data_IF_352963019507
#
_entry.id   IF_352963019507
#
_cell.length_a   1.000
_cell.length_b   1.000
_cell.length_c   1.000
_cell.angle_alpha   90.00
_cell.angle_beta   90.00
_cell.angle_gamma   90.00
#
_symmetry.space_group_name_H-M   'P 1'
#
loop_
_entity.id
_entity.type
_entity.pdbx_description
1 polymer ?
#
# COMPACT_ATOMS: atom_id res chain seq x y z
N UNK A 1 30.67 11.38 -33.93
CA UNK A 1 29.44 11.97 -33.94
C UNK A 1 28.80 11.74 -33.57
N UNK A 2 28.63 10.27 -33.21
CA UNK A 2 27.39 9.11 -32.72
C UNK A 2 26.92 8.84 -31.42
N UNK A 3 28.16 9.12 -30.41
CA UNK A 3 27.65 8.92 -28.82
C UNK A 3 26.59 9.98 -28.25
N UNK A 4 26.74 11.20 -28.86
CA UNK A 4 25.78 11.99 -28.03
C UNK A 4 24.03 11.57 -28.35
N UNK A 5 23.90 10.67 -29.49
CA UNK A 5 22.25 11.04 -29.29
C UNK A 5 21.83 9.52 -28.56
N UNK A 6 22.03 8.59 -28.39
CA UNK A 6 22.30 7.26 -27.01
C UNK A 6 21.77 7.85 -25.82
N UNK A 7 22.54 8.82 -25.53
CA UNK A 7 22.40 9.83 -23.81
C UNK A 7 21.19 10.44 -23.49
N UNK A 8 20.97 11.05 -24.85
CA UNK A 8 19.42 11.83 -24.82
C UNK A 8 18.36 11.17 -24.78
N UNK A 9 18.08 9.81 -25.59
CA UNK A 9 17.48 8.84 -25.55
C UNK A 9 16.77 8.08 -24.20
N UNK A 10 18.06 7.76 -23.11
CA UNK A 10 17.91 7.58 -22.05
C UNK A 10 17.48 8.65 -20.67
N UNK A 11 17.64 9.58 -21.46
CA UNK A 11 17.09 10.92 -19.91
C UNK A 11 15.72 11.13 -20.64
N UNK A 12 15.30 10.53 -21.46
CA UNK A 12 13.61 10.88 -22.37
C UNK A 12 12.86 9.47 -21.04
N UNK A 13 13.33 8.53 -21.25
CA UNK A 13 12.41 7.29 -20.63
C UNK A 13 12.25 7.54 -18.96
N UNK A 14 13.24 8.32 -18.13
CA UNK A 14 13.27 8.38 -17.00
C UNK A 14 12.22 9.55 -16.83
N UNK A 15 11.76 10.72 -17.40
CA UNK A 15 10.75 11.58 -17.75
C UNK A 15 9.60 10.81 -17.61
N UNK A 16 9.44 10.18 -18.31
CA UNK A 16 8.24 9.08 -18.81
C UNK A 16 7.33 8.55 -17.33
N UNK A 17 8.36 7.82 -16.47
CA UNK A 17 8.28 7.22 -15.73
C UNK A 17 7.14 7.74 -14.30
N UNK A 18 7.72 9.42 -14.20
CA UNK A 18 7.17 10.27 -13.47
C UNK A 18 5.81 10.78 -13.60
N UNK A 19 5.17 10.79 -14.97
CA UNK A 19 4.16 10.70 -15.28
C UNK A 19 2.56 10.58 -15.15
N UNK A 20 2.88 8.96 -14.55
CA UNK A 20 1.71 8.04 -13.81
C UNK A 20 1.24 8.35 -12.67
N UNK A 21 2.10 8.48 -11.88
CA UNK A 21 1.91 8.85 -10.28
C UNK A 21 1.42 10.75 -10.06
N UNK A 22 0.87 11.51 -10.19
CA UNK A 22 0.25 12.92 -9.62
C UNK A 22 -0.41 12.99 -8.91
N UNK A 23 -0.16 14.24 -8.23
CA UNK A 23 -1.61 14.94 -7.57
C UNK A 23 -3.30 14.80 -8.13
N UNK A 24 -3.46 15.33 -9.34
CA UNK A 24 -4.36 14.24 -9.49
C UNK A 24 -5.25 13.57 -9.69
N UNK A 25 -4.23 12.49 -9.83
CA UNK A 25 -4.56 10.54 -9.63
C UNK A 25 -4.51 10.64 -8.34
N UNK A 26 -3.76 10.71 -7.11
CA UNK A 26 -3.93 10.91 -5.67
C UNK A 26 -5.29 11.66 -5.01
N UNK A 27 -5.49 12.77 -5.43
CA UNK A 27 -6.46 13.32 -4.99
C UNK A 27 -7.75 13.02 -5.30
N UNK A 28 -7.93 12.44 -6.81
CA UNK A 28 -8.91 11.73 -7.06
C UNK A 28 -9.65 10.23 -6.43
N UNK A 29 -8.70 9.74 -6.03
CA UNK A 29 -9.24 8.49 -5.77
C UNK A 29 -9.31 8.69 -3.66
N UNK A 30 -8.26 9.54 -3.23
CA UNK A 30 -8.62 10.04 -1.65
C UNK A 30 -9.77 10.47 -1.33
N UNK A 31 -9.63 11.68 -1.59
CA UNK A 31 -10.93 12.39 -1.98
C UNK A 31 -12.93 11.55 -2.01
N UNK A 32 -12.28 10.67 -3.19
CA UNK A 32 -13.81 9.25 -2.87
C UNK A 32 -13.89 8.57 -1.97
N UNK A 33 -12.24 7.81 -1.30
CA UNK A 33 -12.17 6.74 -0.56
C UNK A 33 -12.43 7.44 0.59
N UNK A 34 -12.03 8.52 1.27
CA UNK A 34 -12.74 9.29 2.24
C UNK A 34 -13.92 10.54 2.52
N UNK A 35 -14.93 10.13 1.39
CA UNK A 35 -15.62 10.87 1.79
C UNK A 35 -17.20 10.48 2.56
N UNK A 36 -17.86 11.27 3.00
CA UNK A 36 -18.84 10.61 3.94
C UNK A 36 -20.07 9.73 3.14
N UNK A 37 -20.10 10.07 1.66
CA UNK A 37 -20.36 8.56 0.97
C UNK A 37 -20.08 7.60 1.45
N UNK A 38 -19.00 7.01 1.58
CA UNK A 38 -18.55 6.37 2.04
C UNK A 38 -18.15 5.57 3.89
N UNK A 39 -19.75 6.09 4.58
CA UNK A 39 -19.51 5.70 5.67
C UNK A 39 -18.86 5.48 6.65
N UNK A 40 -17.39 5.85 6.69
CA UNK A 40 -16.21 5.56 6.89
C UNK A 40 -15.82 4.16 6.80
N UNK A 41 -16.42 3.42 5.86
CA UNK A 41 -15.39 1.90 5.48
C UNK A 41 -15.67 0.98 6.21
N UNK A 42 -16.80 0.88 6.98
CA UNK A 42 -16.50 0.03 8.71
C UNK A 42 -17.10 -1.34 7.49
N UNK A 43 -16.21 -2.23 8.07
CA UNK A 43 -16.14 -3.71 7.92
C UNK A 43 -17.52 -4.45 7.67
N UNK A 44 -18.24 -4.69 7.16
CA UNK A 44 -19.80 -5.60 7.14
C UNK A 44 -20.84 -4.17 6.95
N UNK A 45 -20.53 -3.07 6.84
CA UNK A 45 -21.47 -2.25 5.99
C UNK A 45 -21.91 -1.74 4.70
N UNK A 46 -22.52 -0.79 4.57
CA UNK A 46 -22.90 -0.51 2.92
C UNK A 46 -21.67 0.43 2.60
N UNK A 47 -20.82 1.42 2.83
CA UNK A 47 -19.80 1.92 3.00
C UNK A 47 -18.66 1.10 2.37
N UNK A 48 -18.16 0.24 3.39
CA UNK A 48 -17.02 -0.46 2.71
C UNK A 48 -17.32 -1.41 1.38
N UNK A 49 -18.60 -2.15 1.36
CA UNK A 49 -19.27 -2.22 -0.13
C UNK A 49 -18.99 -1.01 -1.39
N UNK A 50 -19.36 -0.19 -1.16
CA UNK A 50 -19.22 0.86 -1.83
C UNK A 50 -17.35 1.56 -2.17
N UNK A 51 -16.77 1.22 -1.67
CA UNK A 51 -15.13 1.29 -1.58
C UNK A 51 -14.86 0.40 -2.41
N UNK A 52 -15.28 -0.78 -1.59
CA UNK A 52 -14.78 -2.50 -2.85
C UNK A 52 -14.89 -2.11 -4.26
N UNK A 53 -16.52 -1.94 -4.38
CA UNK A 53 -17.04 -1.52 -5.84
C UNK A 53 -16.13 -0.66 -6.76
N UNK A 54 -16.19 0.87 -6.20
CA UNK A 54 -14.90 1.69 -6.39
C UNK A 54 -13.58 0.87 -6.87
N UNK A 55 -12.92 0.51 -5.88
CA UNK A 55 -11.88 -0.29 -6.15
C UNK A 55 -11.62 -1.42 -7.19
N UNK A 56 -12.30 -2.27 -7.00
CA UNK A 56 -12.81 -3.24 -8.09
C UNK A 56 -13.00 -2.17 -9.66
N UNK A 57 -13.94 -1.31 -9.78
CA UNK A 57 -14.09 -0.81 -11.04
C UNK A 57 -12.43 0.15 -11.25
N UNK A 58 -11.78 0.59 -10.53
CA UNK A 58 -10.13 1.09 -11.29
C UNK A 58 -9.56 -0.27 -11.23
N UNK A 59 -9.74 -1.46 -10.63
CA UNK A 59 -9.10 -2.11 -10.84
C UNK A 59 -8.92 -3.04 -12.78
N UNK A 60 -10.72 -2.81 -12.71
CA UNK A 60 -10.91 -3.24 -14.20
C UNK A 60 -10.43 -2.24 -15.50
N UNK A 61 -10.73 -0.82 -14.55
CA UNK A 61 -9.94 -0.18 -15.38
C UNK A 61 -8.83 0.38 -15.87
N UNK A 62 -7.75 -0.32 -14.82
CA UNK A 62 -6.13 -0.76 -15.22
C UNK A 62 -5.99 -1.71 -15.88
N UNK A 63 -6.63 -3.14 -16.11
CA UNK A 63 -6.88 -3.66 -16.42
C UNK A 63 -6.35 -5.48 -16.06
N UNK A 64 -5.98 -5.34 -14.67
CA UNK A 64 -5.93 -6.15 -13.64
C UNK A 64 -6.62 -7.50 -14.13
N UNK A 65 -5.99 -8.86 -13.69
CA UNK A 65 -6.52 -9.95 -13.59
C UNK A 65 -7.03 -10.08 -12.50
N UNK A 66 -7.79 -11.43 -12.11
CA UNK A 66 -8.65 -11.71 -10.87
C UNK A 66 -7.71 -12.52 -10.27
N UNK A 67 -8.08 -12.98 -9.36
CA UNK A 67 -6.56 -14.23 -8.49
C UNK A 67 -7.25 -15.01 -7.55
N UNK A 68 -7.21 -16.27 -8.33
CA UNK A 68 -7.86 -17.46 -7.73
C UNK A 68 -9.46 -17.25 -7.58
N UNK A 69 -10.14 -16.53 -8.25
CA UNK A 69 -11.80 -16.26 -8.42
C UNK A 69 -12.32 -15.42 -9.45
N UNK A 70 -13.16 -15.48 -10.05
CA UNK A 70 -13.91 -15.43 -11.23
C UNK A 70 -13.91 -13.67 -10.84
N UNK A 71 -14.07 -12.73 -9.76
CA UNK A 71 -13.87 -11.88 -9.55
C UNK A 71 -12.71 -11.40 -8.43
N UNK A 72 -12.65 -9.97 -8.33
CA UNK A 72 -11.69 -9.60 -7.14
C UNK A 72 -11.86 -10.12 -6.07
N UNK A 73 -13.00 -10.28 -5.40
CA UNK A 73 -13.13 -10.37 -4.28
C UNK A 73 -12.55 -12.29 -3.34
N UNK A 74 -11.53 -12.14 -2.48
CA UNK A 74 -11.37 -13.02 -1.82
C UNK A 74 -12.64 -13.02 -0.71
N UNK A 75 -13.94 -13.62 -0.54
CA UNK A 75 -14.51 -13.96 0.62
C UNK A 75 -14.85 -14.33 1.46
N UNK A 76 -14.82 -14.28 2.33
CA UNK A 76 -14.47 -15.45 3.73
C UNK A 76 -15.62 -14.74 4.83
N UNK A 77 -16.29 -15.37 6.03
CA UNK A 77 -16.63 -15.12 6.84
C UNK A 77 -15.99 -14.95 8.38
N UNK A 78 -16.23 -14.38 9.06
CA UNK A 78 -15.58 -14.16 10.30
C UNK A 78 -16.54 -13.12 11.28
N UNK A 79 -16.47 -13.53 12.27
CA UNK A 79 -17.17 -12.70 13.68
C UNK A 79 -18.25 -12.59 13.49
N UNK A 80 -19.28 -13.45 12.44
CA UNK A 80 -20.72 -13.30 12.40
C UNK A 80 -20.91 -12.71 10.86
N UNK A 81 -20.16 -11.93 10.43
CA UNK A 81 -19.88 -11.24 8.92
C UNK A 81 -19.17 -11.52 7.90
N UNK A 82 -20.22 -11.50 6.59
CA UNK A 82 -19.45 -11.65 5.24
C UNK A 82 -18.66 -10.61 4.87
N UNK A 83 -17.73 -10.87 4.92
CA UNK A 83 -16.00 -10.17 4.84
C UNK A 83 -15.25 -10.36 3.55
N UNK A 84 -14.65 -9.60 2.91
CA UNK A 84 -13.97 -10.09 1.61
C UNK A 84 -12.41 -8.87 1.59
N UNK A 85 -11.58 -9.46 1.28
CA UNK A 85 -10.56 -8.76 0.26
C UNK A 85 -10.22 -8.58 -1.11
N UNK A 86 -10.14 -7.55 -1.42
CA UNK A 86 -10.20 -6.98 -2.96
C UNK A 86 -8.23 -7.32 -3.64
N UNK A 87 -8.69 -8.44 -4.61
CA UNK A 87 -7.30 -8.54 -4.95
C UNK A 87 -7.23 -8.60 -6.27
N UNK A 88 -6.58 -7.55 -7.04
CA UNK A 88 -6.01 -7.46 -8.74
C UNK A 88 -4.79 -7.97 -8.99
N UNK A 89 -4.33 -8.87 -10.13
CA UNK A 89 -3.16 -9.49 -10.36
C UNK A 89 -2.73 -8.85 -11.54
N UNK A 90 -1.11 -8.52 -11.86
CA UNK A 90 -0.70 -8.27 -12.82
C UNK A 90 0.50 -9.38 -12.84
N UNK A 91 0.11 -9.95 -13.67
CA UNK A 91 0.98 -11.39 -14.13
C UNK A 91 2.20 -10.94 -14.52
N UNK A 92 3.71 -11.72 -13.95
CA UNK A 92 4.86 -11.46 -14.17
C UNK A 92 5.41 -12.26 -15.90
N UNK A 93 5.93 -11.56 -16.41
CA UNK A 93 6.94 -11.82 -17.48
C UNK A 93 7.39 -12.80 -17.73
N UNK A 94 8.18 -12.95 -16.64
CA UNK A 94 9.48 -13.98 -16.80
C UNK A 94 9.35 -15.21 -15.53
N UNK A 95 8.71 -14.41 -14.08
CA UNK A 95 8.62 -15.07 -12.96
C UNK A 95 7.11 -15.61 -12.38
N UNK A 96 6.32 -15.79 -13.34
CA UNK A 96 3.98 -15.30 -13.09
C UNK A 96 4.09 -16.61 -11.53
N UNK A 97 5.31 -17.47 -11.12
CA UNK A 97 5.08 -17.67 -9.97
C UNK A 97 5.43 -17.48 -8.12
N UNK A 98 6.19 -16.11 -8.73
CA UNK A 98 7.22 -15.47 -7.47
C UNK A 98 5.73 -14.50 -7.80
N UNK A 99 5.71 -13.85 -6.04
CA UNK A 99 4.89 -12.89 -6.19
C UNK A 99 5.38 -11.58 -5.04
N UNK A 100 5.24 -10.02 -5.99
CA UNK A 100 5.46 -9.35 -4.54
C UNK A 100 3.86 -8.63 -3.93
N UNK A 101 3.57 -8.52 -3.11
CA UNK A 101 2.51 -9.03 -2.89
C UNK A 101 2.45 -6.44 -2.45
N UNK A 102 1.63 -5.77 -2.83
CA UNK A 102 1.18 -4.66 -2.33
C UNK A 102 0.06 -3.99 -1.43
N UNK A 103 -0.03 -3.34 -0.84
CA UNK A 103 -0.99 -3.93 0.52
C UNK A 103 -1.37 -2.37 1.01
N UNK A 104 -2.78 -2.64 1.28
CA UNK A 104 -3.17 -1.64 2.02
C UNK A 104 -4.44 -2.33 2.95
N UNK A 105 -5.20 -1.81 4.06
CA UNK A 105 -6.49 -2.00 4.25
C UNK A 105 -7.25 -0.74 3.73
N UNK A 106 -8.29 -1.22 3.36
CA UNK A 106 -9.36 -0.11 3.00
C UNK A 106 -10.38 0.16 3.92
N UNK A 107 -10.70 -0.74 4.97
CA UNK A 107 -11.77 -0.23 6.28
C UNK A 107 -11.33 0.71 6.73
N UNK A 108 -12.05 1.17 7.75
CA UNK A 108 -11.66 1.68 8.66
C UNK A 108 -13.01 1.97 9.73
N UNK A 109 -13.08 3.12 10.97
CA UNK A 109 -14.18 2.49 12.24
C UNK A 109 -15.27 2.91 11.55
N UNK A 110 -15.75 3.52 10.70
CA UNK A 110 -17.09 3.77 10.51
C UNK A 110 -17.81 5.19 11.06
N UNK A 111 -19.17 5.07 11.56
CA UNK A 111 -19.99 6.07 12.10
C UNK A 111 -20.18 5.75 13.63
N UNK A 112 -20.26 6.74 14.64
CA UNK A 112 -20.23 6.81 15.91
C UNK A 112 -22.21 7.67 16.24
N UNK A 113 -22.49 7.06 16.20
CA UNK A 113 -24.16 7.68 16.59
C UNK A 113 -24.27 8.42 17.86
N UNK A 114 -23.23 8.58 19.04
CA UNK A 114 -23.00 8.93 20.28
C UNK A 114 -22.28 10.58 20.31
N UNK A 115 -21.63 10.49 18.79
CA UNK A 115 -20.94 11.80 18.93
C UNK A 115 -21.86 13.29 18.32
N UNK A 116 -21.99 13.85 18.69
CA UNK A 116 -22.78 15.00 18.24
C UNK A 116 -21.99 15.97 17.21
N UNK A 117 -22.85 16.45 15.85
CA UNK A 117 -22.18 16.83 14.59
C UNK A 117 -21.25 15.97 13.56
N UNK A 118 -20.58 15.98 13.78
CA UNK A 118 -19.25 15.37 13.13
C UNK A 118 -19.19 13.86 13.73
N UNK A 119 -19.87 12.98 12.97
CA UNK A 119 -19.51 11.49 13.28
C UNK A 119 -19.24 10.65 12.89
N UNK A 120 -18.50 10.92 11.44
CA UNK A 120 -18.27 10.20 10.48
C UNK A 120 -16.45 10.10 10.28
N UNK A 121 -16.11 8.66 10.78
CA UNK A 121 -14.22 8.22 10.98
C UNK A 121 -14.20 8.34 9.18
N UNK A 122 -13.75 8.93 8.16
CA UNK A 122 -13.61 9.26 7.10
C UNK A 122 -12.22 8.65 6.81
N UNK A 123 -11.20 8.08 7.96
CA UNK A 123 -10.25 7.92 7.82
C UNK A 123 -9.36 7.97 6.97
N UNK A 124 -9.05 9.40 6.49
CA UNK A 124 -8.17 9.88 4.96
C UNK A 124 -6.73 9.48 5.13
N UNK A 125 -6.09 9.53 6.08
CA UNK A 125 -4.64 9.15 6.51
C UNK A 125 -4.99 7.59 6.83
N UNK A 126 -5.66 7.60 7.33
CA UNK A 126 -5.67 5.66 7.86
C UNK A 126 -7.20 5.13 7.48
N UNK A 127 -7.36 3.99 6.58
CA UNK A 127 -5.93 4.02 5.46
C UNK A 127 -6.21 4.36 3.82
N UNK A 128 -7.19 5.72 3.34
CA UNK A 128 -7.51 5.46 2.13
C UNK A 128 -6.54 6.37 1.39
N UNK A 129 -5.13 6.43 2.50
CA UNK A 129 -4.44 6.98 1.56
C UNK A 129 -3.22 6.11 1.27
N UNK A 130 -3.13 4.92 1.94
CA UNK A 130 -2.58 3.52 1.77
C UNK A 130 -3.35 2.59 0.55
N UNK A 131 -4.89 2.72 0.46
CA UNK A 131 -5.31 2.39 -0.27
C UNK A 131 -5.42 3.39 -1.83
N UNK A 132 -5.07 4.84 -1.62
CA UNK A 132 -4.96 5.49 -2.91
C UNK A 132 -3.50 4.97 -3.72
N UNK A 133 -2.54 4.85 -2.52
CA UNK A 133 -0.94 4.33 -3.38
C UNK A 133 -1.18 3.05 -3.98
N UNK A 134 -1.57 2.08 -3.13
CA UNK A 134 -2.09 0.64 -4.19
C UNK A 134 -2.56 0.64 -5.44
N UNK A 135 -3.53 1.22 -5.51
CA UNK A 135 -4.18 2.27 -6.21
C UNK A 135 -3.79 2.86 -7.85
N UNK A 136 -2.70 3.34 -7.32
CA UNK A 136 -1.68 4.26 -8.25
C UNK A 136 -0.55 3.70 -8.42
N UNK A 137 0.21 2.28 -7.66
CA UNK A 137 0.81 1.80 -8.06
C UNK A 137 0.29 0.75 -9.01
N UNK A 138 -0.72 0.14 -9.11
CA UNK A 138 -1.03 -0.71 -9.71
C UNK A 138 -1.23 0.15 -11.00
N UNK A 139 -1.80 0.74 -11.81
CA UNK A 139 -1.71 1.82 -12.61
C UNK A 139 -0.54 1.96 -13.40
N UNK A 140 0.51 2.32 -12.54
CA UNK A 140 2.44 2.69 -12.50
C UNK A 140 2.90 1.84 -12.73
N UNK A 141 2.63 0.51 -12.05
CA UNK A 141 3.60 -0.81 -12.89
C UNK A 141 2.99 -1.70 -13.92
N UNK A 142 1.30 -1.42 -14.30
CA UNK A 142 0.51 -1.42 -15.43
C UNK A 142 0.85 -0.85 -16.86
N UNK A 143 1.02 0.76 -16.46
CA UNK A 143 1.74 0.77 -18.12
C UNK A 143 3.30 1.21 -18.21
N UNK A 144 4.07 0.50 -17.30
CA UNK A 144 5.60 0.73 -17.16
C UNK A 144 5.71 -0.85 -17.75
N UNK A 145 4.37 -2.16 -17.99
CA UNK A 145 4.70 -2.98 -18.37
C UNK A 145 6.45 -3.49 -18.65
N UNK A 146 7.12 -3.86 -17.30
CA UNK A 146 8.39 -4.29 -17.46
C UNK A 146 8.36 -5.24 -15.95
N UNK A 147 7.35 -6.01 -15.24
CA UNK A 147 7.74 -6.70 -14.24
C UNK A 147 8.24 -7.94 -14.16
N UNK A 148 9.00 -8.41 -14.02
CA UNK A 148 9.30 -10.00 -13.77
C UNK A 148 8.48 -10.48 -13.25
N UNK A 149 8.28 -10.57 -11.89
CA UNK A 149 7.64 -11.09 -11.14
C UNK A 149 5.67 -10.65 -11.08
N UNK A 150 5.02 -11.66 -10.79
CA UNK A 150 3.79 -11.45 -10.70
C UNK A 150 3.83 -10.28 -9.21
N UNK A 151 2.56 -9.58 -9.88
CA UNK A 151 2.36 -8.36 -8.17
C UNK A 151 0.56 -8.17 -8.15
N UNK A 152 0.70 -8.77 -6.56
CA UNK A 152 -0.83 -8.93 -6.15
C UNK A 152 -0.92 -7.50 -5.66
N UNK A 153 -1.98 -6.96 -5.55
CA UNK A 153 -2.31 -5.63 -5.20
C UNK A 153 -3.43 -6.15 -4.06
N UNK A 154 -3.22 -5.40 -2.96
CA UNK A 154 -4.43 -6.54 -2.27
C UNK A 154 -5.06 -5.26 -1.34
N UNK A 155 -6.43 -4.90 -1.09
CA UNK A 155 -6.66 -3.82 -0.21
C UNK A 155 -7.77 -5.24 1.04
N UNK A 156 -7.07 -5.07 1.93
CA UNK A 156 -7.40 -6.01 2.70
C UNK A 156 -8.51 -5.77 3.73
N UNK A 157 -9.87 -6.46 4.39
CA UNK A 157 -10.74 -5.71 5.28
C UNK A 157 -10.41 -6.14 6.39
N UNK A 158 -10.97 -5.51 7.12
CA UNK A 158 -11.11 -5.77 8.71
C UNK A 158 -9.39 -5.56 9.44
N UNK A 159 -9.19 -4.57 9.38
CA UNK A 159 -7.84 -4.59 9.82
C UNK A 159 -8.04 -4.44 10.64
N UNK A 160 -9.48 -2.88 11.35
CA UNK A 160 -9.42 -2.07 12.49
C UNK A 160 -9.70 -3.28 13.36
N UNK A 161 -10.30 -4.21 13.40
CA UNK A 161 -10.82 -5.48 14.19
C UNK A 161 -9.57 -6.57 14.14
N UNK A 162 -8.48 -6.11 14.22
CA UNK A 162 -7.27 -6.78 14.52
C UNK A 162 -6.57 -7.86 13.60
N UNK A 163 -6.56 -7.16 12.27
CA UNK A 163 -5.89 -7.81 11.03
C UNK A 163 -6.33 -9.14 10.21
N UNK A 164 -7.85 -9.14 10.46
CA UNK A 164 -8.90 -10.55 9.99
C UNK A 164 -8.53 -10.84 8.43
N UNK A 165 -8.76 -9.72 7.49
CA UNK A 165 -8.36 -10.24 6.07
C UNK A 165 -6.94 -10.38 5.41
N UNK A 166 -6.20 -9.73 6.39
CA UNK A 166 -4.53 -10.17 5.98
C UNK A 166 -3.86 -11.30 6.32
N UNK A 167 -5.16 -11.88 8.00
CA UNK A 167 -4.46 -13.60 8.66
C UNK A 167 -5.48 -14.25 7.41
N UNK A 168 -6.34 -14.07 6.78
CA UNK A 168 -7.12 -14.82 6.12
C UNK A 168 -6.31 -14.86 4.45
N UNK A 169 -6.07 -14.22 4.13
CA UNK A 169 -5.41 -13.95 2.79
C UNK A 169 -3.92 -15.05 3.17
N UNK A 170 -3.21 -15.16 4.33
CA UNK A 170 -2.01 -15.44 4.55
C UNK A 170 -2.42 -17.03 4.81
N UNK A 171 -3.53 -17.48 5.55
CA UNK A 171 -3.93 -19.03 5.49
C UNK A 171 -4.26 -19.43 4.38
N UNK A 172 -4.46 -18.53 2.98
CA UNK A 172 -4.86 -19.22 1.57
C UNK A 172 -3.69 -19.56 0.74
N UNK A 173 -2.84 -18.37 1.24
CA UNK A 173 -1.46 -18.40 -0.10
C UNK A 173 -0.42 -19.62 0.60
N UNK A 174 0.05 -19.90 -0.60
CA UNK A 174 2.13 -20.64 -0.06
C UNK A 174 2.64 -19.26 -0.01
N UNK A 175 3.58 -19.10 1.37
CA UNK A 175 3.97 -18.22 2.16
C UNK A 175 5.29 -18.49 0.78
N UNK A 176 5.88 -19.69 0.55
CA UNK A 176 7.23 -19.50 -0.28
C UNK A 176 7.13 -19.29 -1.73
N UNK A 177 5.57 -18.68 -2.33
CA UNK A 177 5.67 -17.99 -3.35
C UNK A 177 5.74 -16.86 -3.33
N UNK A 178 5.52 -15.99 -2.10
CA UNK A 178 5.82 -14.46 -2.18
C UNK A 178 7.20 -13.90 -1.50
N UNK A 179 7.89 -13.71 -2.27
CA UNK A 179 9.03 -12.71 -2.66
C UNK A 179 9.11 -11.66 -1.64
N UNK A 180 7.84 -10.61 -1.16
CA UNK A 180 8.13 -9.51 -0.38
C UNK A 180 6.51 -8.96 -0.56
N UNK A 181 6.15 -8.46 0.75
CA UNK A 181 5.01 -7.62 1.11
C UNK A 181 5.82 -5.86 1.58
N UNK A 182 4.87 -5.20 0.44
CA UNK A 182 4.95 -4.07 0.45
C UNK A 182 3.77 -3.55 1.22
N UNK A 183 3.69 -3.41 2.46
CA UNK A 183 2.46 -2.45 3.01
C UNK A 183 2.28 -1.13 2.82
N UNK A 184 1.51 -0.02 2.88
CA UNK A 184 1.38 1.25 2.80
C UNK A 184 0.42 1.56 3.79
N UNK A 185 1.21 2.38 4.56
CA UNK A 185 -0.43 3.17 5.18
C UNK A 185 0.35 4.25 6.56
N UNK A 186 -0.96 5.04 6.51
CA UNK A 186 -0.62 6.27 6.84
C UNK A 186 0.54 7.44 6.58
N UNK A 187 0.05 7.73 4.90
CA UNK A 187 1.48 8.10 3.61
C UNK A 187 0.63 9.72 3.94
N UNK A 188 -0.30 10.04 4.58
CA UNK A 188 -0.89 11.47 4.60
C UNK A 188 -0.52 12.28 5.20
N UNK A 189 0.66 12.47 6.29
CA UNK A 189 1.21 13.54 6.89
C UNK A 189 2.63 14.04 6.60
N UNK A 190 3.19 15.08 6.73
CA UNK A 190 4.57 15.42 6.91
C UNK A 190 5.59 14.13 7.27
N UNK A 191 6.48 13.40 6.86
CA UNK A 191 7.47 12.67 7.88
C UNK A 191 8.18 13.54 8.23
N UNK A 192 8.39 12.98 9.57
CA UNK A 192 9.46 13.50 10.74
C UNK A 192 11.02 13.68 10.04
N UNK A 193 11.49 13.07 8.97
CA UNK A 193 12.40 12.99 8.74
C UNK A 193 12.92 14.19 7.33
N UNK A 194 11.29 14.82 7.09
CA UNK A 194 11.24 15.72 6.47
C UNK A 194 10.91 15.32 4.63
N UNK A 195 10.50 16.41 3.97
CA UNK A 195 10.14 16.17 2.28
C UNK A 195 10.39 14.94 1.69
N UNK A 196 10.00 14.21 0.67
CA UNK A 196 10.60 12.94 0.25
C UNK A 196 11.16 11.85 0.96
N UNK A 197 10.96 11.51 2.18
CA UNK A 197 11.30 10.77 2.98
C UNK A 197 10.30 10.08 3.61
N UNK A 198 10.21 8.24 3.76
CA UNK A 198 9.36 7.62 4.54
C UNK A 198 9.87 6.69 5.10
N UNK A 199 9.35 6.29 6.34
CA UNK A 199 9.89 5.32 7.38
C UNK A 199 9.51 3.99 7.00
N UNK A 200 10.07 2.57 7.38
CA UNK A 200 9.98 1.34 7.19
C UNK A 200 9.82 0.40 8.80
N UNK A 201 8.74 -0.18 8.88
CA UNK A 201 8.54 -0.42 10.05
C UNK A 201 9.40 -1.66 10.01
N UNK A 202 10.34 -2.41 11.23
CA UNK A 202 11.03 -3.63 10.86
C UNK A 202 11.77 -3.56 10.00
N UNK A 203 12.92 -2.63 10.19
CA UNK A 203 13.76 -2.35 9.15
C UNK A 203 14.95 -3.03 9.33
N UNK A 204 15.40 -3.80 10.48
CA UNK A 204 16.43 -4.82 10.83
C UNK A 204 15.89 -6.48 10.65
N UNK A 205 14.66 -6.83 10.27
CA UNK A 205 14.05 -8.06 10.32
C UNK A 205 14.42 -9.10 9.31
N UNK A 206 14.80 -8.05 8.54
CA UNK A 206 15.62 -9.14 6.94
C UNK A 206 16.22 -7.42 5.88
N UNK A 207 16.69 -7.84 4.76
CA UNK A 207 17.85 -7.20 4.37
C UNK A 207 16.57 -5.99 3.08
N UNK A 208 15.28 -6.16 3.16
CA UNK A 208 14.14 -5.76 2.46
C UNK A 208 14.78 -3.79 2.84
N UNK A 209 14.56 -3.18 4.00
CA UNK A 209 15.18 -1.90 3.76
C UNK A 209 16.06 -1.39 3.34
N UNK A 210 17.17 -2.09 3.04
CA UNK A 210 18.49 -1.73 2.60
C UNK A 210 18.46 -2.07 1.15
N UNK A 211 17.80 -2.72 1.05
CA UNK A 211 17.74 -2.97 -0.94
C UNK A 211 16.72 -1.98 -1.48
N UNK A 212 15.87 -1.56 -0.81
CA UNK A 212 14.93 -0.48 -0.87
C UNK A 212 16.01 0.97 -0.77
N UNK A 213 16.83 0.91 0.04
CA UNK A 213 17.51 2.59 0.29
C UNK A 213 18.95 2.12 -1.24
N UNK A 214 19.07 1.29 -1.30
CA UNK A 214 20.01 0.98 -2.79
C UNK A 214 19.23 1.46 -3.58
N UNK A 215 18.06 0.97 -4.09
CA UNK A 215 17.61 1.65 -5.20
C UNK A 215 17.18 2.79 -5.00
N UNK A 216 16.99 3.61 -4.27
CA UNK A 216 16.77 5.24 -3.65
C UNK A 216 17.95 5.74 -4.27
N UNK A 217 19.75 5.29 -4.08
CA UNK A 217 20.52 6.12 -4.02
C UNK A 217 20.53 6.98 -5.18
N UNK A 218 21.13 7.71 -5.50
CA UNK A 218 21.17 8.91 -6.61
C UNK A 218 19.87 9.95 -6.88
N UNK A 219 18.55 9.60 -6.40
CA UNK A 219 16.94 10.13 -6.57
C UNK A 219 16.77 10.80 -5.14
N UNK A 220 16.25 11.81 -4.99
CA UNK A 220 16.15 12.78 -4.16
C UNK A 220 15.09 11.98 -2.67
N UNK A 221 14.85 11.01 -3.19
CA UNK A 221 13.68 10.56 -2.09
C UNK A 221 14.90 9.18 -0.99
N UNK A 222 14.14 9.31 0.30
CA UNK A 222 15.29 8.49 1.34
C UNK A 222 14.23 7.65 2.27
N UNK A 223 14.82 6.36 2.26
CA UNK A 223 13.66 5.58 3.78
C UNK A 223 14.76 5.74 4.75
N UNK A 224 13.79 5.76 6.16
CA UNK A 224 15.00 5.77 7.13
C UNK A 224 14.08 4.53 8.05
N UNK A 225 14.73 3.91 9.15
CA UNK A 225 13.68 2.75 9.81
C UNK A 225 12.78 3.64 10.71
N UNK A 226 11.86 3.01 11.01
CA UNK A 226 10.71 3.35 12.18
C UNK A 226 11.61 3.80 13.67
N UNK A 227 11.25 5.01 13.38
CA UNK A 227 11.28 6.31 14.88
C UNK A 227 10.58 6.08 15.99
N UNK A 228 9.86 5.13 15.69
CA UNK A 228 8.51 5.20 16.83
C UNK A 228 8.44 3.32 17.45
N UNK A 229 9.97 2.83 18.03
CA UNK A 229 10.03 1.53 18.27
C UNK A 229 9.06 1.17 19.40
N UNK A 230 8.79 2.23 20.48
CA UNK A 230 8.18 2.15 21.63
C UNK A 230 6.50 1.88 21.44
N UNK A 231 6.56 2.06 20.48
CA UNK A 231 4.49 1.62 19.41
C UNK A 231 4.40 0.52 18.96
N UNK A 232 5.80 -0.18 18.75
CA UNK A 232 5.44 -1.58 18.24
C UNK A 232 4.78 -1.54 16.64
N UNK A 233 4.89 -0.88 16.08
CA UNK A 233 4.24 -0.40 14.72
C UNK A 233 4.51 -1.88 13.49
N UNK A 234 5.71 -2.54 13.92
CA UNK A 234 5.68 -3.60 12.75
C UNK A 234 4.55 -4.67 13.13
N UNK A 235 3.99 -4.89 14.07
CA UNK A 235 3.38 -5.81 14.41
C UNK A 235 1.47 -5.30 14.26
N UNK A 236 1.09 -4.17 14.31
CA UNK A 236 -0.14 -3.21 14.35
C UNK A 236 -0.61 -3.21 12.73
N UNK A 237 -0.25 -3.64 12.12
CA UNK A 237 -0.46 -3.35 10.59
C UNK A 237 -0.44 -4.90 9.73
N UNK A 238 -1.14 -5.09 8.54
CA UNK A 238 -1.12 -6.33 7.58
C UNK A 238 -0.06 -7.04 7.52
N UNK A 239 0.80 -6.16 7.11
CA UNK A 239 2.10 -6.84 6.97
C UNK A 239 2.20 -7.74 8.16
N UNK A 240 2.07 -8.07 9.33
CA UNK A 240 2.74 -7.90 10.58
C UNK A 240 1.86 -10.05 10.12
N UNK A 241 0.71 -9.75 9.22
CA UNK A 241 0.20 -11.63 9.17
C UNK A 241 1.35 -12.53 8.10
N UNK A 242 1.65 -11.70 6.74
CA UNK A 242 2.57 -11.81 6.15
C UNK A 242 4.11 -12.43 6.94
N UNK A 243 4.71 -11.41 7.63
CA UNK A 243 6.00 -11.62 8.52
C UNK A 243 5.42 -13.10 9.37
N UNK A 244 4.79 -13.18 9.92
CA UNK A 244 4.45 -14.03 11.10
C UNK A 244 4.52 -15.47 9.85
N UNK A 245 4.76 -15.51 8.77
CA UNK A 245 4.81 -16.72 7.75
C UNK A 245 5.90 -17.00 6.98
N UNK A 246 7.05 -15.67 7.72
CA UNK A 246 8.44 -15.56 7.47
C UNK A 246 8.69 -15.01 6.23
N UNK A 247 8.19 -14.31 5.77
CA UNK A 247 7.68 -13.37 4.23
C UNK A 247 8.73 -12.08 4.91
N UNK A 248 9.33 -11.39 4.05
CA UNK A 248 9.72 -9.50 4.45
C UNK A 248 8.72 -8.94 3.90
N UNK A 249 7.81 -8.51 4.58
CA UNK A 249 6.73 -7.91 5.28
C UNK A 249 6.77 -6.75 5.83
N UNK A 250 6.78 -5.70 5.29
CA UNK A 250 7.18 -4.46 5.86
C UNK A 250 6.05 -3.20 5.59
N UNK A 251 5.46 -2.22 6.38
CA UNK A 251 5.03 -1.14 6.37
C UNK A 251 5.89 0.01 5.92
N UNK A 252 5.75 0.92 5.20
CA UNK A 252 5.84 2.28 4.63
C UNK A 252 4.93 2.86 5.44
N UNK A 253 5.18 4.32 6.20
CA UNK A 253 4.82 5.29 6.26
C UNK A 253 5.31 6.86 6.41
N UNK A 254 4.54 7.75 6.23
CA UNK A 254 5.13 8.60 6.79
C UNK A 254 4.45 9.79 8.13
N UNK A 255 3.78 8.95 9.10
CA UNK A 255 2.97 9.73 9.62
C UNK A 255 3.52 9.89 11.41
N UNK A 256 4.16 10.72 11.81
CA UNK A 256 4.57 11.39 12.92
C UNK A 256 3.41 10.73 14.09
N UNK A 257 3.48 9.67 14.44
CA UNK A 257 2.80 8.92 15.14
C UNK A 257 2.79 9.14 16.65
N UNK A 258 3.69 9.86 17.04
CA UNK A 258 3.83 10.90 18.34
C UNK A 258 3.19 12.33 18.23
N UNK A 259 2.50 12.48 17.15
CA UNK A 259 2.24 13.93 17.24
C UNK A 259 0.81 14.14 15.98
N UNK A 260 0.99 13.14 15.30
CA UNK A 260 -0.70 12.94 14.66
C UNK A 260 -2.01 12.48 15.30
N UNK A 261 -2.58 13.79 15.83
CA UNK A 261 -4.06 14.37 16.33
C UNK A 261 -5.39 13.65 16.22
N UNK A 262 -5.29 13.63 14.65
CA UNK A 262 -6.31 13.09 13.83
C UNK A 262 -6.43 11.51 13.61
N UNK A 263 -5.45 10.78 13.85
CA UNK A 263 -5.43 9.39 14.10
C UNK A 263 -6.77 8.66 14.90
N UNK A 264 -7.89 8.03 14.52
CA UNK A 264 -8.90 7.26 14.81
C UNK A 264 -9.88 8.27 15.78
N UNK A 265 -10.03 9.25 14.62
CA UNK A 265 -10.79 10.67 14.83
C UNK A 265 -11.71 10.59 13.81
N UNK A 266 -12.81 11.29 13.98
CA UNK A 266 -13.81 12.41 12.75
C UNK A 266 -13.05 13.37 12.08
N UNK A 267 -11.91 13.77 12.79
CA UNK A 267 -10.87 14.80 12.32
C UNK A 267 -9.76 14.12 10.83
N UNK A 268 -9.92 12.98 10.99
CA UNK A 268 -8.71 12.42 9.67
C UNK A 268 -9.72 12.76 8.13
N UNK A 269 -9.60 13.46 8.26
CA UNK A 269 -10.19 14.07 6.74
C UNK A 269 -9.11 14.64 5.53
N UNK A 270 -9.61 14.57 4.34
CA UNK A 270 -8.58 14.86 3.24
C UNK A 270 -7.89 16.55 3.43
N UNK A 271 -8.50 17.06 4.32
CA UNK A 271 -7.96 19.21 4.59
C UNK A 271 -6.93 18.41 5.37
N UNK A 272 -6.83 18.05 6.15
CA UNK A 272 -5.38 17.57 6.91
C UNK A 272 -4.51 16.83 6.21
N UNK A 273 -4.74 16.62 5.27
CA UNK A 273 -3.54 15.89 4.53
C UNK A 273 -2.71 16.62 3.79
N UNK A 274 -1.24 16.07 3.61
CA UNK A 274 0.14 16.88 2.57
C UNK A 274 -0.04 15.81 0.96
N UNK A 275 -1.03 16.30 0.16
CA UNK A 275 -1.20 15.46 -1.41
C UNK A 275 0.28 15.53 -1.81
N UNK A 276 1.20 16.75 -1.68
CA UNK A 276 2.77 16.62 -2.15
C UNK A 276 3.07 15.27 -1.17
N UNK A 277 3.32 15.18 0.16
CA UNK A 277 4.11 13.84 0.28
C UNK A 277 3.06 12.49 0.28
N UNK A 278 1.98 12.89 0.08
CA UNK A 278 1.19 11.35 -0.72
C UNK A 278 1.91 10.53 -2.19
N UNK A 279 2.10 11.73 -2.80
CA UNK A 279 2.20 11.83 -4.43
C UNK A 279 3.60 10.74 -4.54
N UNK A 280 4.99 12.15 -3.57
CA UNK A 280 5.93 12.07 -3.69
C UNK A 280 6.29 10.42 -3.04
N UNK A 281 5.90 9.83 -1.84
CA UNK A 281 5.92 9.09 -1.11
C UNK A 281 5.61 7.33 -2.15
N UNK A 282 4.40 7.59 -2.58
CA UNK A 282 4.04 6.88 -3.94
C UNK A 282 5.09 6.40 -4.84
N UNK A 283 5.62 7.62 -5.58
CA UNK A 283 7.02 7.83 -6.27
C UNK A 283 8.50 7.14 -5.75
N UNK A 284 8.49 7.27 -4.55
CA UNK A 284 9.09 6.89 -3.65
C UNK A 284 9.08 5.29 -3.40
N UNK A 285 8.29 4.50 -3.03
CA UNK A 285 7.85 3.35 -3.25
C UNK A 285 8.04 2.78 -4.50
N UNK A 286 7.63 2.97 -5.65
CA UNK A 286 7.99 2.75 -6.88
C UNK A 286 9.47 2.55 -7.17
N UNK A 287 10.10 3.61 -7.22
CA UNK A 287 11.53 3.30 -7.57
C UNK A 287 12.05 2.44 -6.40
N UNK A 288 12.02 2.99 -5.08
CA UNK A 288 12.53 1.81 -3.85
C UNK A 288 12.46 0.39 -4.14
N UNK A 289 11.25 -0.11 -4.95
CA UNK A 289 11.24 -1.59 -5.16
C UNK A 289 11.29 -1.94 -6.36
N UNK A 290 11.52 -1.19 -7.34
CA UNK A 290 12.03 -1.54 -8.36
C UNK A 290 12.64 -2.84 -8.85
N UNK A 291 13.86 -3.17 -7.94
CA UNK A 291 14.73 -4.67 -8.07
C UNK A 291 13.97 -5.44 -7.84
N UNK A 292 12.84 -5.28 -6.35
CA UNK A 292 12.06 -6.44 -5.92
C UNK A 292 11.08 -6.91 -7.80
N UNK A 293 10.56 -6.09 -7.98
CA UNK A 293 10.01 -6.20 -9.22
C UNK A 293 9.77 -6.63 -10.26
N UNK A 294 11.43 -6.13 -10.76
CA UNK A 294 12.25 -6.66 -11.90
C UNK A 294 12.79 -8.11 -11.81
N UNK A 295 12.72 -8.87 -10.43
CA UNK A 295 13.58 -10.05 -10.05
C UNK A 295 15.15 -9.56 -9.64
N UNK A 296 15.33 -8.79 -9.98
CA UNK A 296 17.30 -8.76 -9.55
C UNK A 296 17.46 -8.55 -8.01
N UNK A 297 16.62 -8.53 -7.05
CA UNK A 297 17.15 -8.56 -5.91
C UNK A 297 15.91 -9.62 -5.21
N UNK A 298 16.00 -10.31 -4.00
CA UNK A 298 15.42 -10.95 -3.47
C UNK A 298 15.49 -10.70 -1.69
N UNK A 299 14.82 -10.08 -1.26
CA UNK A 299 14.98 -10.09 0.41
C UNK A 299 15.13 -11.67 0.80
N UNK A 300 16.12 -11.23 2.48
CA UNK A 300 16.21 -12.47 3.11
C UNK A 300 14.67 -12.83 3.61
N UNK A 301 14.40 -13.79 4.48
CA UNK A 301 12.99 -14.00 4.55
C UNK A 301 12.96 -13.64 6.17
N UNK A 302 12.09 -13.61 7.09
CA UNK A 302 12.21 -12.66 8.47
C UNK A 302 12.56 -13.98 9.39
N UNK A 303 13.17 -14.00 10.58
CA UNK A 303 12.85 -15.08 11.65
C UNK A 303 11.61 -15.07 11.94
N UNK A 304 11.14 -16.42 12.16
CA UNK A 304 9.75 -16.28 12.90
C UNK A 304 10.28 -17.28 14.60
N UNK A 305 10.84 -17.36 15.16
CA UNK A 305 11.21 -17.64 15.81
C UNK A 305 11.85 -16.49 17.46
N UNK A 306 11.36 -15.51 16.52
CA UNK A 306 11.24 -14.16 17.76
C UNK A 306 9.89 -13.50 18.28
#
# INVERSE_FOLDING_TARGET
>A
MRVSFLFTLLFICFNLQSQVINEDLVNKHISYLSSDELEGRKSGTQGIELAAQYIEKEFETIGLKTFNSDNYRQNFESRGLNLFNVIGLLEGKEKPNEYIVISAHYDHIGIDNDLDGDNIFNGANDNASGTTAVLSLAKHYKELDSNSRSILFILFTAEEMGLIGSRYFGKKINPDSIVAGINIEMIGKKSPFGEKTAWLTGFDRSDFGKIVQKNLEGSEYKLYPDPFIGYRLFYRSDNAALARLGIPAHTFSTSPMDKDLDYHKVTDEVSTLDMYTITETIKAIAVGTSSLVSGEDTPTRISIDE
#
